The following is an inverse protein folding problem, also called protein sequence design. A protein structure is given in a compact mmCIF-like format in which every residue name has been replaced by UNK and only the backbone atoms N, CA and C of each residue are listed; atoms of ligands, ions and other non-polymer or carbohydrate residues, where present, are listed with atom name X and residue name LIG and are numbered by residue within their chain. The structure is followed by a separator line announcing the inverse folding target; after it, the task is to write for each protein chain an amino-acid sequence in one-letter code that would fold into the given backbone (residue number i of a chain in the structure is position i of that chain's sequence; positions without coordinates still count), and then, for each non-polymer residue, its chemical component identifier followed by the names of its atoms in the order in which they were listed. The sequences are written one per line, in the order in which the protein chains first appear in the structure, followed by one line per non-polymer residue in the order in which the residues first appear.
data_IF_013352291819
#
_entry.id   IF_013352291819
#
_cell.length_a   1.000
_cell.length_b   1.000
_cell.length_c   1.000
_cell.angle_alpha   90.00
_cell.angle_beta   90.00
_cell.angle_gamma   90.00
#
_symmetry.space_group_name_H-M   'P 1'
#
loop_
_entity.id
_entity.type
_entity.pdbx_description
1 polymer ?
#
# COMPACT_ATOMS: atom_id res chain seq x y z
N UNK A 1 -47.77 27.34 -28.00
CA UNK A 1 -46.88 27.56 -28.59
C UNK A 1 -45.15 28.18 -27.65
N UNK A 2 -44.85 27.49 -26.77
CA UNK A 2 -43.26 28.49 -26.34
C UNK A 2 -42.13 27.55 -26.30
N UNK A 3 -41.46 27.41 -27.10
CA UNK A 3 -39.69 27.49 -26.78
C UNK A 3 -39.22 26.57 -26.10
N UNK A 4 -37.92 25.78 -26.09
CA UNK A 4 -37.31 25.28 -24.74
C UNK A 4 -36.47 25.85 -24.53
N UNK A 5 -36.38 25.51 -22.74
CA UNK A 5 -34.99 26.25 -22.08
C UNK A 5 -34.30 24.82 -22.03
N UNK A 6 -33.33 25.18 -22.89
CA UNK A 6 -31.65 24.63 -22.82
C UNK A 6 -30.98 24.84 -21.44
N UNK A 7 -30.82 23.92 -20.55
CA UNK A 7 -29.60 24.50 -19.33
C UNK A 7 -28.98 23.50 -19.25
N UNK A 8 -28.11 23.04 -19.52
CA UNK A 8 -26.99 22.18 -19.65
C UNK A 8 -26.65 22.11 -17.88
N UNK A 9 -26.24 20.88 -17.49
CA UNK A 9 -25.37 20.85 -16.59
C UNK A 9 -24.80 19.41 -16.18
N UNK A 10 -23.94 19.16 -17.12
CA UNK A 10 -22.80 18.16 -17.00
C UNK A 10 -22.23 18.49 -15.65
N UNK A 11 -22.69 17.73 -14.35
CA UNK A 11 -21.88 17.88 -13.28
C UNK A 11 -21.11 16.06 -13.37
N UNK A 12 -20.11 16.20 -14.19
CA UNK A 12 -19.02 15.57 -13.90
C UNK A 12 -18.23 15.89 -12.32
N UNK A 13 -18.24 14.56 -11.78
CA UNK A 13 -17.25 14.63 -10.70
C UNK A 13 -18.22 14.79 -9.03
N UNK A 14 -18.34 13.78 -8.71
CA UNK A 14 -18.73 12.53 -7.62
C UNK A 14 -17.19 11.63 -7.53
N UNK A 15 -15.79 12.55 -8.07
CA UNK A 15 -14.74 12.37 -7.22
C UNK A 15 -14.25 12.25 -6.19
N UNK A 16 -15.14 11.08 -5.16
CA UNK A 16 -14.58 10.41 -4.10
C UNK A 16 -13.01 10.68 -4.03
N UNK A 17 -12.92 11.72 -3.32
CA UNK A 17 -11.54 12.50 -2.85
C UNK A 17 -11.36 11.36 -1.94
N UNK A 18 -10.78 9.75 -2.04
CA UNK A 18 -10.39 8.99 -0.82
C UNK A 18 -9.36 9.49 -0.39
N UNK A 19 -9.53 10.15 0.83
CA UNK A 19 -9.32 11.08 2.23
C UNK A 19 -7.71 10.09 2.40
N UNK A 20 -7.20 10.38 2.06
CA UNK A 20 -5.26 9.02 1.89
C UNK A 20 -5.41 9.67 3.89
N UNK A 21 -6.15 9.03 4.61
CA UNK A 21 -5.73 9.28 6.11
C UNK A 21 -4.30 8.98 6.35
N UNK A 22 -3.53 10.03 6.18
CA UNK A 22 -1.86 9.95 6.57
C UNK A 22 -2.11 8.51 7.89
N UNK A 23 -1.22 7.89 7.25
CA UNK A 23 -1.27 6.44 7.97
C UNK A 23 -0.28 6.81 9.33
N UNK A 24 -0.16 7.20 10.52
CA UNK A 24 0.50 7.61 11.72
C UNK A 24 1.62 6.48 11.49
N UNK A 25 2.99 6.80 10.88
CA UNK A 25 3.99 5.38 11.13
C UNK A 25 3.85 4.58 12.23
N UNK A 26 3.60 4.84 13.63
CA UNK A 26 3.51 4.30 14.85
C UNK A 26 2.36 3.25 14.64
N UNK A 27 1.44 3.55 14.24
CA UNK A 27 0.51 2.65 13.72
C UNK A 27 0.21 1.58 13.03
N UNK A 28 1.48 1.68 11.93
CA UNK A 28 2.19 0.83 11.33
C UNK A 28 3.04 -0.37 11.85
N UNK A 29 3.99 -0.48 13.14
CA UNK A 29 4.67 -0.70 13.64
C UNK A 29 3.61 -2.13 14.27
N UNK A 30 4.39 -2.99 14.45
CA UNK A 30 3.44 -4.53 14.74
C UNK A 30 2.12 -5.19 13.96
N UNK A 31 2.16 -4.30 12.86
CA UNK A 31 0.77 -4.77 12.09
C UNK A 31 1.63 -6.15 10.69
N UNK A 32 0.32 -6.51 10.34
CA UNK A 32 0.97 -8.06 9.28
C UNK A 32 0.85 -7.67 8.16
N UNK A 33 2.06 -7.27 7.54
CA UNK A 33 2.02 -6.97 5.98
C UNK A 33 1.95 -8.20 5.15
N UNK A 34 1.64 -8.31 4.39
CA UNK A 34 1.88 -9.37 2.94
C UNK A 34 2.99 -8.52 2.19
N UNK A 35 3.61 -9.27 2.00
CA UNK A 35 4.70 -8.92 1.44
C UNK A 35 5.56 -9.58 0.15
N UNK A 36 5.84 -8.73 -1.75
CA UNK A 36 6.22 -9.71 -2.14
C UNK A 36 7.31 -9.07 -2.50
N UNK A 37 8.55 -10.13 -2.37
CA UNK A 37 10.01 -9.54 -3.18
C UNK A 37 10.75 -10.35 -3.90
N UNK A 38 11.50 -10.17 -4.66
CA UNK A 38 12.23 -11.07 -5.47
C UNK A 38 13.69 -12.10 -4.63
N UNK A 39 13.57 -11.73 -3.48
CA UNK A 39 14.48 -12.53 -2.67
C UNK A 39 13.83 -13.52 -2.17
N UNK A 40 12.29 -13.57 -2.03
CA UNK A 40 11.39 -14.76 -1.10
C UNK A 40 10.75 -15.44 -2.51
N UNK A 41 10.76 -16.56 -2.77
CA UNK A 41 9.82 -16.99 -3.73
C UNK A 41 10.06 -16.62 -4.97
N UNK A 42 10.92 -16.23 -5.78
CA UNK A 42 10.84 -14.67 -6.80
C UNK A 42 9.92 -13.95 -7.18
N UNK A 43 9.78 -13.04 -5.73
CA UNK A 43 8.81 -12.51 -6.08
C UNK A 43 6.78 -13.35 -6.22
N UNK A 44 6.79 -14.49 -6.56
CA UNK A 44 5.57 -15.40 -7.08
C UNK A 44 4.39 -15.51 -5.72
N UNK A 45 4.90 -15.39 -5.05
CA UNK A 45 4.06 -15.62 -3.75
C UNK A 45 4.14 -14.76 -2.39
N UNK A 46 2.98 -13.58 -2.32
CA UNK A 46 3.22 -13.10 -0.88
C UNK A 46 3.56 -13.53 -0.03
N UNK A 47 4.56 -13.40 0.89
CA UNK A 47 4.55 -13.79 2.33
C UNK A 47 4.36 -13.40 3.24
N UNK A 48 3.80 -13.64 4.16
CA UNK A 48 3.33 -12.93 5.20
C UNK A 48 4.96 -12.25 6.43
N UNK A 49 4.55 -10.74 6.66
CA UNK A 49 5.66 -10.50 7.33
C UNK A 49 4.91 -9.11 8.29
N UNK A 50 5.53 -8.66 9.71
CA UNK A 50 5.67 -8.39 11.08
C UNK A 50 6.54 -6.88 10.65
N UNK A 51 5.60 -5.73 10.60
CA UNK A 51 6.45 -4.58 10.45
C UNK A 51 6.78 -3.85 11.83
N UNK A 52 8.02 -3.95 11.68
CA UNK A 52 9.25 -3.16 12.47
C UNK A 52 9.42 -1.86 12.99
N UNK A 53 9.46 -1.19 12.07
CA UNK A 53 9.74 0.27 11.48
C UNK A 53 8.81 0.33 10.48
N UNK A 54 8.40 1.74 10.50
CA UNK A 54 8.07 2.56 9.16
C UNK A 54 8.66 4.16 9.52
N UNK A 55 8.03 4.69 8.00
CA UNK A 55 8.51 5.70 7.91
C UNK A 55 7.49 6.77 6.70
N UNK A 56 7.03 7.42 6.75
CA UNK A 56 6.03 8.37 5.90
C UNK A 56 6.49 9.38 5.23
N UNK A 57 8.07 9.85 5.30
CA UNK A 57 8.78 11.23 5.25
C UNK A 57 8.54 11.19 3.36
N UNK A 58 7.86 12.46 3.22
CA UNK A 58 7.42 12.86 1.72
C UNK A 58 8.62 12.53 0.47
N UNK A 59 9.88 12.88 1.19
CA UNK A 59 11.28 13.05 0.46
C UNK A 59 11.68 11.72 0.09
N UNK A 60 11.15 10.50 0.58
CA UNK A 60 11.87 9.28 0.22
C UNK A 60 10.62 8.06 -0.44
N UNK A 61 9.33 8.76 -0.27
CA UNK A 61 8.71 8.07 -0.93
C UNK A 61 8.92 7.33 -2.06
N UNK A 62 8.22 6.39 -2.83
CA UNK A 62 7.62 5.76 -4.34
C UNK A 62 6.30 6.83 -4.79
N UNK A 63 6.33 6.95 -5.67
CA UNK A 63 5.04 7.48 -6.44
C UNK A 63 3.97 6.02 -6.07
N UNK A 64 2.42 6.66 -5.57
CA UNK A 64 1.60 5.96 -4.71
C UNK A 64 1.77 5.15 -3.65
N UNK A 65 3.26 5.21 -3.33
CA UNK A 65 3.79 4.62 -1.58
C UNK A 65 2.82 5.21 -0.62
N UNK A 66 2.23 4.52 0.43
CA UNK A 66 1.54 5.15 1.72
C UNK A 66 2.85 5.37 2.42
N UNK A 67 3.16 4.37 2.65
CA UNK A 67 4.56 4.69 4.11
C UNK A 67 5.55 3.70 3.16
N UNK A 68 6.66 3.74 3.79
CA UNK A 68 8.70 3.01 3.76
C UNK A 68 8.17 2.27 4.93
N UNK A 69 8.52 0.98 5.14
CA UNK A 69 8.47 0.02 5.97
C UNK A 69 9.75 -1.08 6.16
N UNK A 70 10.45 -1.28 7.36
CA UNK A 70 10.65 -2.46 7.58
C UNK A 70 10.00 -3.50 8.26
N UNK A 71 10.51 -4.76 7.26
CA UNK A 71 9.57 -5.52 7.88
C UNK A 71 10.65 -6.88 8.11
N UNK A 72 10.32 -7.73 9.01
CA UNK A 72 10.45 -9.25 9.01
C UNK A 72 9.73 -10.15 8.64
N UNK A 73 9.97 -10.96 7.51
CA UNK A 73 9.24 -11.85 6.85
C UNK A 73 9.13 -13.31 7.35
N UNK A 74 8.77 -14.12 7.42
CA UNK A 74 8.26 -15.43 7.78
C UNK A 74 8.39 -16.53 6.58
N UNK A 75 8.98 -16.94 5.82
CA UNK A 75 8.93 -17.70 4.85
C UNK A 75 8.73 -19.11 4.76
N UNK A 76 8.01 -19.62 4.06
CA UNK A 76 7.94 -21.01 5.10
C UNK A 76 9.56 -21.88 4.24
N UNK A 77 9.60 -22.93 5.73
CA UNK A 77 10.92 -23.49 5.57
C UNK A 77 12.64 -22.56 5.31
N UNK A 78 12.27 -21.41 5.55
CA UNK A 78 13.18 -20.40 5.62
C UNK A 78 13.29 -20.04 7.50
N UNK A 79 14.25 -19.41 8.11
CA UNK A 79 14.77 -18.47 9.01
C UNK A 79 14.01 -17.29 8.62
N UNK A 80 13.19 -16.55 10.16
CA UNK A 80 12.96 -14.95 9.58
C UNK A 80 13.90 -14.15 9.16
N UNK A 81 13.66 -13.27 8.34
CA UNK A 81 14.37 -11.94 8.16
C UNK A 81 14.37 -10.72 7.76
N UNK A 82 15.27 -10.07 7.71
CA UNK A 82 14.75 -8.43 7.38
C UNK A 82 14.68 -7.89 6.35
N UNK A 83 13.90 -7.03 6.12
CA UNK A 83 14.20 -6.52 5.02
C UNK A 83 14.16 -4.65 5.32
N UNK A 84 14.93 -4.13 4.98
CA UNK A 84 14.33 -2.42 5.27
C UNK A 84 13.71 -2.07 3.71
N UNK A 85 12.90 -0.62 4.31
CA UNK A 85 12.88 0.17 2.84
C UNK A 85 11.89 -0.44 1.55
N UNK A 86 10.91 -1.29 2.59
CA UNK A 86 9.27 -1.76 1.75
C UNK A 86 8.75 -0.54 1.53
N UNK A 87 8.01 -0.39 0.27
CA UNK A 87 7.12 0.49 0.06
C UNK A 87 5.93 -0.53 0.27
N UNK A 88 5.26 0.59 1.18
CA UNK A 88 3.92 0.26 1.74
C UNK A 88 2.74 0.53 0.77
N UNK A 89 1.87 -0.22 0.41
CA UNK A 89 0.65 0.45 -0.89
C UNK A 89 -0.20 -0.09 0.13
N UNK A 90 -1.64 0.56 -0.31
CA UNK A 90 -2.68 0.26 0.05
C UNK A 90 -3.72 -0.52 -0.29
N UNK A 91 -3.42 -1.52 -1.94
CA UNK A 91 -3.70 -2.77 -1.93
C UNK A 91 -2.50 -3.24 -2.39
N UNK A 92 -2.67 -5.10 -2.73
CA UNK A 92 -1.88 -5.22 -3.71
C UNK A 92 -1.56 -5.14 -5.05
N UNK A 93 0.26 -5.20 -5.05
CA UNK A 93 0.71 -4.60 -6.28
C UNK A 93 1.15 -5.91 -7.45
N UNK A 94 1.70 -5.51 -8.52
CA UNK A 94 1.73 -6.67 -9.62
C UNK A 94 3.35 -6.64 -9.66
N UNK A 95 3.50 -7.92 -10.18
CA UNK A 95 5.19 -8.32 -10.22
C UNK A 95 5.95 -7.05 -10.64
N UNK A 96 5.65 -6.01 -11.52
CA UNK A 96 6.10 -4.74 -12.01
C UNK A 96 6.69 -4.22 -10.97
N UNK A 97 6.59 -4.25 -9.61
CA UNK A 97 7.12 -2.87 -8.94
C UNK A 97 7.68 -3.87 -7.33
N UNK A 98 8.67 -4.82 -7.57
CA UNK A 98 8.64 -5.46 -6.03
C UNK A 98 10.61 -4.96 -5.74
N UNK A 99 10.34 -4.52 -4.72
CA UNK A 99 9.65 -5.03 -4.03
C UNK A 99 8.79 -4.21 -3.07
N UNK A 100 7.31 -4.93 -3.01
CA UNK A 100 6.31 -4.22 -2.62
C UNK A 100 5.29 -4.83 -1.09
N UNK A 101 4.99 -4.16 -0.30
CA UNK A 101 3.89 -4.88 0.80
C UNK A 101 2.69 -4.12 0.36
N UNK A 102 1.48 -4.67 1.31
CA UNK A 102 0.48 -4.27 1.83
C UNK A 102 0.01 -4.88 2.65
N UNK A 103 -0.55 -4.09 3.70
CA UNK A 103 -1.66 -4.31 5.06
C UNK A 103 -2.17 -5.57 4.77
N UNK A 104 -2.02 -7.06 5.41
CA UNK A 104 -3.25 -7.99 5.23
C UNK A 104 -4.18 -6.85 6.24
N UNK A 105 -5.65 -6.67 5.50
CA UNK A 105 -6.52 -6.04 6.06
C UNK A 105 -7.22 -6.19 7.53
N UNK A 106 -6.91 -5.39 8.36
CA UNK A 106 -8.09 -5.13 9.10
C UNK A 106 -9.62 -5.04 8.35
N UNK A 107 -10.18 -6.01 8.40
CA UNK A 107 -11.94 -5.24 8.02
C UNK A 107 -11.66 -4.15 9.30
N UNK A 108 -12.60 -3.15 8.70
CA UNK A 108 -13.25 -2.19 9.62
C UNK A 108 -14.55 -1.47 8.30
#
# INVERSE_FOLDING_TARGET
MSLPVVSGLFLFGAGMARQTKKIAADALVGETALVRAAIWQNGRVAVAAIVTEATTDAAILPEDAVALVSLTAFAPGVPSRTMRDVPLYAAPRDDAALPACWLKQRVA
#
